data_IF_126035793696
#
_entry.id   IF_126035793696
#
_cell.length_a   1.000
_cell.length_b   1.000
_cell.length_c   1.000
_cell.angle_alpha   90.00
_cell.angle_beta   90.00
_cell.angle_gamma   90.00
#
_symmetry.space_group_name_H-M   'P 1'
#
loop_
_entity.id
_entity.type
_entity.pdbx_description
1 polymer ?
#
# COMPACT_ATOMS: atom_id res chain seq x y z
N UNK A 1 -17.98 -31.50 44.07
CA UNK A 1 -16.73 -31.94 42.64
C UNK A 1 -17.47 -32.77 41.69
N UNK A 2 -17.72 -32.17 40.62
CA UNK A 2 -18.27 -32.56 39.95
C UNK A 2 -17.49 -32.30 38.19
N UNK A 3 -17.32 -33.44 37.70
CA UNK A 3 -15.96 -33.60 36.62
C UNK A 3 -17.07 -33.65 35.24
N UNK A 4 -16.80 -32.58 34.19
CA UNK A 4 -17.26 -32.53 33.24
C UNK A 4 -16.18 -33.57 32.35
N UNK A 5 -16.89 -34.54 31.91
CA UNK A 5 -16.35 -35.49 30.97
C UNK A 5 -16.45 -34.47 29.13
N UNK A 6 -15.44 -34.84 28.96
CA UNK A 6 -14.93 -34.00 26.90
C UNK A 6 -15.75 -34.69 26.00
N UNK A 7 -16.67 -34.62 25.32
CA UNK A 7 -17.05 -35.56 23.94
C UNK A 7 -16.04 -34.82 22.90
N UNK A 8 -15.48 -35.85 22.05
CA UNK A 8 -14.78 -36.35 21.41
C UNK A 8 -15.24 -35.86 19.91
N UNK A 9 -14.53 -35.01 19.44
CA UNK A 9 -14.89 -34.39 17.51
C UNK A 9 -14.83 -35.52 16.92
N UNK A 10 -15.88 -35.99 16.21
CA UNK A 10 -15.63 -36.37 14.73
C UNK A 10 -15.40 -35.87 13.51
N UNK A 11 -14.50 -36.05 12.91
CA UNK A 11 -13.78 -35.55 11.29
C UNK A 11 -15.11 -35.95 10.65
N UNK A 12 -16.15 -35.25 10.32
CA UNK A 12 -16.48 -35.58 8.74
C UNK A 12 -15.99 -35.15 7.71
N UNK A 13 -15.39 -35.43 6.72
CA UNK A 13 -15.21 -35.45 5.72
C UNK A 13 -16.65 -34.25 5.00
N UNK A 14 -16.19 -33.19 4.58
CA UNK A 14 -16.82 -32.42 3.29
C UNK A 14 -16.78 -32.64 2.32
N UNK A 15 -18.35 -32.58 1.70
CA UNK A 15 -18.41 -32.83 0.46
C UNK A 15 -17.78 -31.91 -0.72
N UNK A 16 -16.82 -32.02 -1.64
CA UNK A 16 -16.60 -31.17 -2.32
C UNK A 16 -17.25 -30.83 -3.50
N UNK A 17 -18.34 -29.82 -3.55
CA UNK A 17 -19.37 -29.50 -4.29
C UNK A 17 -18.31 -28.65 -5.91
N UNK A 18 -19.01 -28.96 -6.45
CA UNK A 18 -19.16 -29.10 -7.89
C UNK A 18 -19.73 -27.30 -7.85
N UNK A 19 -18.22 -26.56 -8.09
CA UNK A 19 -18.88 -24.84 -8.64
C UNK A 19 -19.42 -24.96 -9.71
N UNK A 20 -20.82 -24.94 -9.73
CA UNK A 20 -21.69 -24.15 -10.98
C UNK A 20 -21.21 -22.80 -11.85
N UNK A 21 -20.97 -22.59 -12.50
CA UNK A 21 -20.46 -21.49 -12.89
C UNK A 21 -21.81 -20.24 -12.82
N UNK A 22 -22.00 -19.62 -11.88
CA UNK A 22 -22.77 -18.67 -11.13
C UNK A 22 -22.44 -17.69 -11.85
N UNK A 23 -22.96 -17.23 -13.54
CA UNK A 23 -22.27 -16.13 -14.23
C UNK A 23 -22.63 -15.04 -12.94
N UNK A 24 -21.63 -14.23 -12.43
CA UNK A 24 -21.56 -13.60 -11.17
C UNK A 24 -21.66 -12.09 -11.98
N UNK A 25 -23.16 -11.20 -12.16
CA UNK A 25 -23.20 -10.28 -12.80
C UNK A 25 -22.42 -9.00 -12.43
N UNK A 26 -21.33 -8.89 -12.84
CA UNK A 26 -20.65 -7.86 -12.53
C UNK A 26 -21.13 -6.17 -13.02
N UNK A 27 -20.97 -6.09 -11.37
CA UNK A 27 -21.45 -4.01 -11.56
C UNK A 27 -20.37 -3.55 -12.54
N UNK A 28 -20.97 -3.42 -14.01
CA UNK A 28 -20.39 -2.74 -14.44
C UNK A 28 -19.83 -0.75 -14.07
N UNK A 29 -18.80 -0.34 -14.40
CA UNK A 29 -18.70 1.17 -14.19
C UNK A 29 -19.09 1.53 -15.23
N UNK A 30 -20.22 2.72 -14.51
CA UNK A 30 -20.35 3.90 -15.24
C UNK A 30 -19.89 4.53 -16.08
N UNK A 31 -18.17 4.74 -15.83
CA UNK A 31 -17.21 5.44 -16.67
C UNK A 31 -16.40 4.69 -17.36
N UNK A 32 -16.57 5.47 -18.74
CA UNK A 32 -15.96 4.73 -20.35
C UNK A 32 -14.23 5.25 -19.62
N UNK A 33 -13.48 3.69 -19.63
CA UNK A 33 -11.97 4.78 -19.46
C UNK A 33 -11.53 4.69 -20.58
N UNK A 34 -9.91 5.26 -20.40
CA UNK A 34 -8.73 5.20 -21.84
C UNK A 34 -8.51 3.85 -22.28
N UNK A 35 -8.39 2.95 -21.34
CA UNK A 35 -8.54 1.50 -22.08
C UNK A 35 -9.60 0.55 -22.35
N UNK A 36 -10.81 0.97 -22.06
CA UNK A 36 -11.96 0.93 -22.76
C UNK A 36 -12.13 1.11 -24.15
N UNK A 37 -12.07 2.45 -24.30
CA UNK A 37 -11.93 2.99 -25.59
C UNK A 37 -10.90 2.71 -26.45
N UNK A 38 -9.61 2.49 -26.10
CA UNK A 38 -8.18 1.81 -26.55
C UNK A 38 -8.94 0.56 -26.79
N UNK A 39 -9.41 -0.52 -25.90
CA UNK A 39 -10.00 -1.46 -26.20
C UNK A 39 -10.68 -2.08 -27.46
N UNK A 40 -11.56 -1.17 -27.31
CA UNK A 40 -12.80 -1.26 -28.22
C UNK A 40 -12.67 -0.93 -29.96
N UNK A 41 -11.37 0.29 -29.71
CA UNK A 41 -10.91 0.72 -31.25
C UNK A 41 -10.11 -0.27 -31.41
N UNK A 42 -9.42 -1.46 -30.97
CA UNK A 42 -8.47 -2.36 -31.09
C UNK A 42 -9.34 -3.66 -31.58
N UNK A 43 -10.17 -4.00 -31.11
CA UNK A 43 -11.13 -4.90 -31.35
C UNK A 43 -11.86 -4.96 -33.10
N UNK A 44 -12.67 -2.82 -33.18
CA UNK A 44 -13.00 -3.04 -34.61
C UNK A 44 -11.46 -3.34 -35.42
N UNK A 45 -10.51 -3.34 -34.96
CA UNK A 45 -9.57 -2.87 -36.15
C UNK A 45 -9.11 -4.36 -36.06
N UNK A 46 -8.99 -5.19 -35.27
CA UNK A 46 -8.85 -6.42 -35.50
C UNK A 46 -10.08 -7.53 -36.34
N UNK A 47 -10.97 -7.15 -35.86
CA UNK A 47 -12.33 -7.64 -37.17
C UNK A 47 -12.44 -7.20 -38.75
N UNK A 48 -11.43 -5.96 -38.98
CA UNK A 48 -11.75 -5.52 -40.22
C UNK A 48 -10.36 -6.05 -41.08
N UNK A 49 -9.40 -6.51 -40.12
CA UNK A 49 -8.21 -7.36 -40.46
C UNK A 49 -8.78 -8.91 -41.13
N UNK A 50 -9.78 -9.37 -40.09
CA UNK A 50 -9.62 -10.66 -40.45
C UNK A 50 -10.91 -10.85 -41.69
N UNK A 51 -11.38 -9.50 -41.78
CA UNK A 51 -12.30 -9.63 -42.82
C UNK A 51 -11.80 -9.13 -44.33
N UNK A 52 -10.49 -8.73 -44.26
CA UNK A 52 -9.45 -8.54 -45.73
C UNK A 52 -8.57 -10.12 -45.73
N UNK A 53 -8.31 -10.45 -44.63
CA UNK A 53 -7.43 -11.58 -45.20
C UNK A 53 -8.67 -12.76 -45.46
N UNK A 54 -9.78 -13.14 -45.18
CA UNK A 54 -10.63 -13.82 -45.68
C UNK A 54 -11.17 -14.00 -47.17
N UNK A 55 -10.47 -12.61 -47.73
CA UNK A 55 -11.11 -12.40 -49.13
C UNK A 55 -10.40 -13.07 -50.27
N UNK A 56 -8.82 -13.22 -49.78
CA UNK A 56 -7.88 -13.30 -50.80
C UNK A 56 -6.80 -14.15 -50.39
N UNK A 57 -7.62 -15.63 -49.67
CA UNK A 57 -7.06 -16.91 -49.48
C UNK A 57 -7.43 -17.94 -50.03
N UNK A 58 -8.14 -17.98 -51.54
CA UNK A 58 -7.89 -19.37 -52.18
C UNK A 58 -6.82 -19.07 -53.09
N UNK A 59 -5.21 -19.67 -52.81
CA UNK A 59 -4.53 -20.15 -53.56
C UNK A 59 -2.97 -20.80 -52.81
N UNK A 60 -3.00 -22.27 -53.18
CA UNK A 60 -2.09 -23.05 -53.06
C UNK A 60 -0.87 -23.30 -52.45
N UNK A 61 0.26 -23.94 -51.91
CA UNK A 61 1.21 -24.11 -52.38
C UNK A 61 2.33 -23.49 -52.01
N UNK A 62 2.77 -23.18 -51.09
CA UNK A 62 4.47 -24.27 -50.54
C UNK A 62 4.58 -23.73 -48.79
N UNK A 63 4.72 -25.31 -48.29
CA UNK A 63 4.85 -25.27 -47.27
C UNK A 63 7.16 -24.83 -47.04
N UNK A 64 7.21 -23.62 -46.72
CA UNK A 64 8.90 -23.53 -45.85
C UNK A 64 9.01 -22.36 -45.96
N UNK A 65 8.63 -21.63 -44.93
CA UNK A 65 9.56 -20.59 -44.84
C UNK A 65 8.95 -20.37 -42.65
N UNK A 66 9.65 -20.51 -41.75
CA UNK A 66 9.26 -20.69 -40.26
C UNK A 66 10.12 -18.84 -39.72
N UNK A 67 10.12 -18.15 -40.93
CA UNK A 67 10.42 -16.62 -40.23
C UNK A 67 9.09 -15.81 -41.00
N UNK A 68 8.11 -15.75 -40.91
CA UNK A 68 6.88 -15.31 -40.77
C UNK A 68 6.63 -14.42 -39.73
N UNK A 69 7.80 -13.26 -39.22
CA UNK A 69 6.74 -12.27 -38.35
C UNK A 69 5.36 -12.31 -38.34
N UNK A 70 5.21 -12.55 -38.67
CA UNK A 70 3.01 -12.40 -37.87
C UNK A 70 3.17 -11.44 -37.65
N UNK A 71 2.35 -10.92 -39.22
CA UNK A 71 1.87 -8.84 -39.77
C UNK A 71 1.17 -8.58 -38.36
N UNK A 72 1.32 -8.24 -36.81
CA UNK A 72 0.73 -7.92 -36.15
C UNK A 72 -0.07 -6.88 -36.53
N UNK A 73 -1.79 -7.10 -36.40
CA UNK A 73 -2.95 -6.25 -36.49
C UNK A 73 -2.44 -5.00 -36.15
N UNK A 74 -2.77 -4.30 -36.80
CA UNK A 74 -2.47 -2.60 -36.32
C UNK A 74 -3.37 -2.26 -35.08
N UNK A 75 -2.61 -2.19 -34.09
CA UNK A 75 -3.03 -1.77 -32.09
C UNK A 75 -2.67 -0.46 -32.13
N UNK A 76 -3.61 -0.06 -31.32
CA UNK A 76 -3.32 1.85 -30.24
C UNK A 76 -2.65 1.50 -29.12
N UNK A 77 -2.41 1.76 -28.46
CA UNK A 77 -1.10 1.57 -27.12
C UNK A 77 -0.89 2.83 -26.78
N UNK A 78 -1.27 2.65 -25.52
CA UNK A 78 -0.99 4.37 -24.55
C UNK A 78 0.56 4.21 -24.54
N UNK A 79 0.79 5.60 -25.16
CA UNK A 79 2.12 6.01 -25.00
C UNK A 79 2.96 6.60 -23.73
N UNK A 80 3.57 6.32 -22.95
CA UNK A 80 4.43 7.76 -22.31
C UNK A 80 5.18 8.50 -22.85
N UNK A 81 4.75 9.72 -23.22
CA UNK A 81 6.11 10.74 -23.70
C UNK A 81 6.96 11.18 -22.60
N UNK A 82 8.46 11.24 -22.74
CA UNK A 82 9.53 11.99 -22.16
C UNK A 82 9.82 12.99 -22.28
N UNK A 83 10.38 13.92 -21.60
CA UNK A 83 11.17 14.88 -21.74
C UNK A 83 12.12 15.45 -23.18
N UNK A 84 12.70 13.68 -23.56
CA UNK A 84 13.43 14.21 -24.57
C UNK A 84 12.48 14.11 -25.86
N UNK A 85 11.42 13.91 -25.90
CA UNK A 85 10.43 13.40 -26.93
C UNK A 85 10.43 11.88 -27.54
N UNK A 86 11.04 11.32 -26.72
CA UNK A 86 11.02 9.62 -26.78
C UNK A 86 9.46 9.26 -26.39
N UNK A 87 9.14 8.09 -26.91
CA UNK A 87 8.02 7.43 -26.21
C UNK A 87 8.51 5.92 -25.91
N UNK A 88 7.66 5.45 -24.79
CA UNK A 88 7.48 3.97 -24.42
C UNK A 88 6.14 3.56 -24.16
N UNK A 89 6.04 2.43 -24.31
CA UNK A 89 4.43 2.09 -23.92
C UNK A 89 4.48 2.39 -22.59
N UNK A 90 2.93 2.38 -22.38
CA UNK A 90 2.48 3.01 -20.71
C UNK A 90 2.61 1.88 -19.52
N UNK A 91 3.35 1.65 -18.74
CA UNK A 91 2.86 0.61 -17.91
C UNK A 91 1.64 0.78 -17.40
N UNK A 92 1.01 -0.42 -16.80
CA UNK A 92 -0.20 -1.30 -15.71
C UNK A 92 -0.74 -0.07 -15.14
N UNK A 93 0.40 0.70 -14.08
CA UNK A 93 -0.01 1.98 -13.40
C UNK A 93 -0.46 2.90 -13.69
N UNK A 94 0.83 3.26 -15.17
CA UNK A 94 0.28 4.36 -15.96
C UNK A 94 -1.04 4.36 -16.96
N UNK A 95 -1.11 3.37 -17.58
CA UNK A 95 -2.96 3.13 -17.79
C UNK A 95 -3.75 3.34 -16.54
N UNK A 96 -3.87 2.89 -15.13
CA UNK A 96 -4.79 2.72 -14.43
C UNK A 96 -5.03 4.32 -13.99
N UNK A 97 -3.43 4.94 -13.86
CA UNK A 97 -3.86 6.29 -13.51
C UNK A 97 -4.58 7.32 -14.50
N UNK A 98 -4.51 6.85 -16.16
CA UNK A 98 -5.02 7.70 -16.85
C UNK A 98 -6.81 7.44 -17.03
N UNK A 99 -6.58 6.12 -16.85
CA UNK A 99 -8.25 5.80 -16.68
C UNK A 99 -9.07 6.16 -15.23
N UNK A 100 -8.13 6.68 -14.43
CA UNK A 100 -8.85 6.96 -13.57
C UNK A 100 -9.01 8.67 -13.37
N UNK A 101 -7.97 9.41 -14.18
CA UNK A 101 -7.98 10.86 -14.60
C UNK A 101 -9.22 10.72 -15.69
N UNK A 102 -9.96 10.03 -16.47
CA UNK A 102 -10.51 9.98 -17.43
C UNK A 102 -11.49 9.77 -16.83
N UNK A 103 -11.92 9.04 -15.81
CA UNK A 103 -13.06 8.89 -14.99
C UNK A 103 -13.67 10.62 -14.15
N UNK A 104 -12.46 10.74 -13.13
CA UNK A 104 -12.34 11.94 -12.58
C UNK A 104 -13.09 13.11 -13.49
N UNK A 105 -12.64 13.17 -15.16
CA UNK A 105 -12.90 14.31 -15.27
C UNK A 105 -14.37 14.32 -16.02
N UNK A 106 -15.09 13.09 -16.62
CA UNK A 106 -16.32 12.22 -16.60
C UNK A 106 -16.93 12.85 -15.98
N UNK A 107 -16.74 12.65 -14.23
CA UNK A 107 -17.74 12.79 -13.09
C UNK A 107 -17.62 14.11 -12.59
N UNK A 108 -16.71 15.48 -12.78
CA UNK A 108 -16.72 16.74 -13.06
C UNK A 108 -17.27 17.39 -13.99
N UNK A 109 -18.03 17.17 -15.29
CA UNK A 109 -18.50 17.23 -16.04
C UNK A 109 -19.83 16.87 -15.68
N UNK A 110 -20.31 15.71 -14.93
CA UNK A 110 -21.30 15.20 -14.79
C UNK A 110 -21.77 16.15 -13.67
N UNK A 111 -21.12 15.98 -12.73
CA UNK A 111 -21.43 16.71 -11.68
C UNK A 111 -21.99 18.41 -11.55
N UNK A 112 -20.53 18.75 -12.24
CA UNK A 112 -21.19 20.69 -13.03
C UNK A 112 -22.71 20.77 -13.42
N UNK A 113 -22.85 19.59 -14.08
CA UNK A 113 -24.19 19.66 -14.85
C UNK A 113 -25.46 19.61 -13.93
N UNK A 114 -25.07 19.03 -12.91
CA UNK A 114 -26.35 19.12 -11.76
C UNK A 114 -26.55 20.11 -11.45
N UNK A 115 -27.72 20.71 -10.99
CA UNK A 115 -28.05 22.28 -10.81
C UNK A 115 -28.44 22.70 -9.03
N UNK A 116 -28.49 21.70 -8.65
CA UNK A 116 -28.30 21.78 -6.97
C UNK A 116 -27.70 20.89 -6.08
N UNK A 117 -27.26 21.74 -4.95
CA UNK A 117 -26.29 20.87 -3.81
C UNK A 117 -27.02 19.69 -3.19
N UNK A 118 -28.37 19.66 -3.48
CA UNK A 118 -29.05 18.28 -3.36
C UNK A 118 -28.79 17.12 -4.12
N UNK A 119 -28.53 17.34 -5.56
CA UNK A 119 -28.91 16.43 -6.52
C UNK A 119 -27.11 15.73 -6.67
N UNK A 120 -26.14 16.94 -6.50
CA UNK A 120 -25.12 16.34 -6.10
C UNK A 120 -24.77 15.80 -4.80
N UNK A 121 -25.34 16.01 -3.91
CA UNK A 121 -25.59 15.18 -2.66
C UNK A 121 -25.99 13.65 -2.70
N UNK A 122 -27.13 13.42 -3.49
CA UNK A 122 -27.55 12.69 -3.57
C UNK A 122 -26.69 11.47 -4.62
N UNK A 123 -26.17 11.99 -5.38
CA UNK A 123 -25.57 11.21 -6.47
C UNK A 123 -24.23 11.11 -5.85
N UNK A 124 -23.25 11.48 -4.92
CA UNK A 124 -22.66 11.18 -4.23
C UNK A 124 -22.62 10.08 -2.76
N UNK A 125 -23.86 9.98 -2.46
CA UNK A 125 -24.54 8.85 -2.00
C UNK A 125 -24.76 8.00 -2.68
N UNK A 126 -25.12 7.91 -3.95
CA UNK A 126 -25.36 6.56 -4.80
C UNK A 126 -23.97 5.82 -4.89
N UNK A 127 -22.81 6.83 -5.72
CA UNK A 127 -21.70 6.17 -5.80
C UNK A 127 -21.24 5.58 -4.28
N UNK A 128 -21.46 6.27 -3.11
CA UNK A 128 -20.76 6.05 -2.02
C UNK A 128 -21.27 4.52 -1.78
N UNK A 129 -22.70 4.18 -2.17
CA UNK A 129 -23.42 2.46 -2.15
C UNK A 129 -22.56 1.87 -2.90
N UNK A 130 -22.86 2.17 -4.30
CA UNK A 130 -22.12 1.69 -5.70
C UNK A 130 -20.76 1.20 -5.03
N UNK A 131 -20.15 1.61 -4.29
CA UNK A 131 -18.57 1.41 -3.78
C UNK A 131 -18.29 0.54 -2.77
N UNK A 132 -19.68 0.41 -1.82
CA UNK A 132 -19.75 -0.39 -0.73
C UNK A 132 -20.47 -1.51 -1.86
N UNK A 133 -20.70 -1.64 -2.65
CA UNK A 133 -21.10 -2.95 -3.25
C UNK A 133 -20.15 -3.89 -3.81
N UNK A 134 -19.01 -2.91 -4.38
CA UNK A 134 -17.61 -3.70 -4.31
C UNK A 134 -16.55 -3.92 -3.58
N UNK A 135 -16.58 -3.20 -2.36
CA UNK A 135 -16.38 -3.46 -1.22
C UNK A 135 -16.06 -4.75 -0.48
N UNK A 136 -17.95 -4.88 -0.48
CA UNK A 136 -18.60 -6.30 -0.16
C UNK A 136 -18.10 -7.63 -1.20
N UNK A 137 -17.97 -7.32 -2.56
CA UNK A 137 -17.14 -8.06 -3.48
C UNK A 137 -15.79 -8.86 -3.04
N UNK A 138 -15.19 -7.83 -2.00
CA UNK A 138 -14.17 -7.83 -1.97
C UNK A 138 -13.03 -6.96 -3.39
N UNK A 139 -13.39 -6.50 -4.07
CA UNK A 139 -12.57 -5.86 -5.03
C UNK A 139 -12.32 -4.03 -4.75
N UNK A 140 -11.45 -3.98 -3.73
CA UNK A 140 -11.14 -2.69 -2.98
C UNK A 140 -10.59 -2.04 -3.79
N UNK A 141 -9.89 -2.45 -4.88
CA UNK A 141 -9.28 -1.17 -5.64
C UNK A 141 -10.45 -0.06 -6.51
N UNK A 142 -11.60 -0.95 -7.10
CA UNK A 142 -12.52 -0.58 -7.50
C UNK A 142 -13.33 0.41 -6.58
N UNK A 143 -14.12 -0.03 -5.30
CA UNK A 143 -14.08 0.53 -4.44
C UNK A 143 -13.51 1.86 -4.49
N UNK A 144 -12.07 1.92 -3.96
CA UNK A 144 -11.56 2.93 -3.82
C UNK A 144 -11.47 4.05 -5.58
N UNK A 145 -11.95 3.48 -6.71
CA UNK A 145 -11.91 4.63 -7.65
C UNK A 145 -13.49 5.61 -7.57
N UNK A 146 -14.36 4.32 -7.25
CA UNK A 146 -15.47 4.53 -6.94
C UNK A 146 -15.71 6.20 -5.45
N UNK A 147 -14.99 5.77 -4.48
CA UNK A 147 -15.20 6.67 -3.58
C UNK A 147 -14.43 7.64 -4.31
N UNK A 148 -13.44 7.60 -4.58
CA UNK A 148 -12.78 9.05 -5.03
C UNK A 148 -13.32 10.05 -6.23
N UNK A 149 -13.87 9.18 -6.80
CA UNK A 149 -15.29 9.68 -7.74
C UNK A 149 -16.20 10.59 -7.03
N UNK A 150 -16.70 10.21 -5.75
CA UNK A 150 -17.65 10.70 -5.03
C UNK A 150 -17.21 12.05 -3.98
N UNK A 151 -15.49 12.46 -4.24
CA UNK A 151 -15.09 13.44 -3.17
C UNK A 151 -14.78 14.86 -4.65
N UNK A 152 -15.36 14.44 -6.00
CA UNK A 152 -15.78 15.34 -6.83
C UNK A 152 -17.04 16.41 -6.33
N UNK A 153 -17.97 15.46 -6.13
CA UNK A 153 -19.22 16.01 -5.64
C UNK A 153 -19.18 16.69 -4.28
N UNK A 154 -18.26 16.49 -3.15
CA UNK A 154 -18.40 16.79 -2.10
C UNK A 154 -17.22 17.55 -1.69
N UNK A 155 -17.24 18.47 -2.40
CA UNK A 155 -16.65 19.71 -2.83
C UNK A 155 -17.71 20.67 -1.82
N UNK A 156 -17.33 21.37 -0.62
CA UNK A 156 -18.16 22.31 0.19
C UNK A 156 -17.97 23.79 -0.63
N UNK A 157 -19.23 24.15 -1.21
CA UNK A 157 -18.84 25.66 -2.03
C UNK A 157 -19.49 26.56 -0.42
N UNK A 158 -20.09 25.78 0.47
CA UNK A 158 -20.34 26.73 1.84
C UNK A 158 -20.10 25.94 2.76
N UNK A 159 -19.22 26.68 3.86
CA UNK A 159 -18.58 25.97 5.06
C UNK A 159 -18.99 24.94 6.20
N UNK A 160 -20.78 25.58 5.98
CA UNK A 160 -21.53 25.70 6.57
C UNK A 160 -22.67 24.15 6.85
N UNK A 161 -22.38 23.55 5.39
CA UNK A 161 -22.71 22.30 4.94
C UNK A 161 -22.72 20.92 5.96
N UNK A 162 -23.44 21.13 7.27
CA UNK A 162 -23.32 19.72 8.29
C UNK A 162 -23.28 18.37 6.94
N UNK A 163 -24.34 17.71 6.50
CA UNK A 163 -24.80 16.83 5.71
C UNK A 163 -23.32 16.76 5.11
N UNK A 164 -22.76 17.64 3.82
CA UNK A 164 -21.49 17.12 3.04
C UNK A 164 -20.52 16.98 3.61
N UNK A 165 -20.15 17.57 5.01
CA UNK A 165 -19.47 17.05 5.83
C UNK A 165 -19.14 15.58 6.76
N UNK A 166 -20.66 15.03 6.66
CA UNK A 166 -21.46 13.80 7.28
C UNK A 166 -20.40 13.04 5.89
N UNK A 167 -21.08 13.10 5.08
CA UNK A 167 -21.09 13.09 3.45
C UNK A 167 -19.17 12.34 3.26
N UNK A 168 -18.63 13.21 3.64
CA UNK A 168 -17.52 13.59 3.05
C UNK A 168 -16.63 12.57 4.39
N UNK A 169 -17.11 12.61 5.61
CA UNK A 169 -16.67 11.81 6.67
C UNK A 169 -16.76 10.16 6.38
N UNK A 170 -17.69 10.09 5.83
CA UNK A 170 -17.93 8.73 5.29
C UNK A 170 -17.87 8.06 3.88
N UNK A 171 -17.41 8.81 3.14
CA UNK A 171 -16.78 8.45 2.01
C UNK A 171 -15.04 8.24 2.58
N UNK A 172 -14.37 9.44 3.22
CA UNK A 172 -12.84 9.15 4.12
C UNK A 172 -12.63 8.12 4.34
N UNK A 173 -14.11 7.56 5.40
CA UNK A 173 -13.57 6.15 6.32
C UNK A 173 -13.99 5.13 5.61
N UNK A 174 -14.52 5.44 4.38
CA UNK A 174 -14.53 3.90 3.46
C UNK A 174 -13.23 3.80 2.76
N UNK A 175 -12.45 4.77 2.26
CA UNK A 175 -11.26 4.94 1.09
C UNK A 175 -10.55 4.38 2.67
N UNK A 176 -10.23 4.62 3.82
CA UNK A 176 -9.65 4.62 4.88
C UNK A 176 -9.56 2.75 5.01
N UNK A 177 -10.73 2.45 4.99
CA UNK A 177 -11.18 1.21 5.14
C UNK A 177 -10.32 -0.07 4.03
N UNK A 178 -11.14 0.75 2.72
CA UNK A 178 -10.76 0.00 1.48
C UNK A 178 -9.15 -0.14 1.38
N UNK A 179 -8.36 1.01 1.88
CA UNK A 179 -6.77 1.45 1.84
C UNK A 179 -6.25 0.28 2.83
N UNK A 180 -7.14 0.10 4.12
CA UNK A 180 -6.58 -0.82 4.78
C UNK A 180 -6.33 -2.38 4.54
N UNK A 181 -7.50 -2.82 3.71
CA UNK A 181 -7.31 -4.25 3.35
C UNK A 181 -6.24 -4.98 2.45
N UNK A 182 -6.13 -3.96 1.80
CA UNK A 182 -4.95 -3.51 0.54
C UNK A 182 -3.54 -3.80 0.71
N UNK A 183 -3.39 -3.56 2.46
CA UNK A 183 -1.85 -3.14 3.13
C UNK A 183 -1.25 -1.41 3.11
N UNK A 184 -2.47 -0.62 2.23
CA UNK A 184 -1.70 0.97 2.20
C UNK A 184 -1.76 1.55 3.01
N UNK A 185 -1.07 1.01 4.18
CA UNK A 185 -1.05 1.75 5.65
C UNK A 185 -0.71 3.33 5.52
N UNK A 186 0.03 3.52 4.64
CA UNK A 186 0.31 5.22 4.34
C UNK A 186 -0.99 6.14 3.63
N UNK A 187 -1.54 5.31 2.84
CA UNK A 187 -2.92 6.05 2.42
C UNK A 187 -3.61 5.85 3.08
N UNK A 188 -4.05 5.20 3.91
CA UNK A 188 -4.92 4.99 5.04
C UNK A 188 -4.44 6.41 6.16
N UNK A 189 -3.79 6.22 6.69
CA UNK A 189 -3.00 7.16 7.31
C UNK A 189 -3.33 8.51 6.64
N UNK A 190 -3.10 8.74 5.57
CA UNK A 190 -3.17 10.01 4.98
C UNK A 190 -5.29 10.72 4.07
N UNK A 191 -5.48 9.12 4.06
CA UNK A 191 -7.10 9.89 4.26
C UNK A 191 -7.60 10.19 5.27
N UNK A 192 -7.15 9.16 6.36
CA UNK A 192 -8.21 9.98 8.06
C UNK A 192 -7.45 11.19 8.57
N UNK A 193 -5.96 11.07 7.75
CA UNK A 193 -5.32 12.70 8.57
C UNK A 193 -6.08 13.79 7.59
N UNK A 194 -6.37 13.64 6.36
CA UNK A 194 -7.45 14.68 5.64
C UNK A 194 -8.26 14.63 5.89
N UNK A 195 -9.27 13.77 6.58
CA UNK A 195 -10.60 13.84 7.36
C UNK A 195 -10.66 14.70 8.61
N UNK A 196 -9.59 14.73 9.40
CA UNK A 196 -9.80 14.77 10.57
C UNK A 196 -9.46 16.57 10.53
N UNK A 197 -8.33 16.47 9.61
CA UNK A 197 -7.91 18.09 8.97
C UNK A 197 -9.44 18.97 9.07
N UNK A 198 -10.17 18.77 7.86
CA UNK A 198 -11.49 19.22 7.43
C UNK A 198 -12.29 19.25 8.51
N UNK A 199 -12.64 18.51 9.43
CA UNK A 199 -12.87 18.67 10.96
C UNK A 199 -12.46 19.92 11.60
N UNK A 200 -11.40 19.66 11.61
CA UNK A 200 -10.98 21.19 12.29
C UNK A 200 -10.53 22.42 12.25
N UNK A 201 -11.28 22.50 10.92
CA UNK A 201 -11.10 23.82 9.97
C UNK A 201 -13.03 24.13 10.08
N UNK A 202 -13.56 23.84 10.44
CA UNK A 202 -15.06 23.35 10.69
C UNK A 202 -15.62 23.47 11.96
N UNK A 203 -14.57 23.55 13.02
CA UNK A 203 -14.90 23.47 14.49
C UNK A 203 -16.25 24.36 15.11
N UNK A 204 -16.24 25.34 14.41
CA UNK A 204 -17.46 26.31 14.56
C UNK A 204 -18.68 25.51 14.67
N UNK A 205 -19.27 24.67 13.76
CA UNK A 205 -20.35 24.24 13.69
C UNK A 205 -20.56 22.78 14.16
N UNK A 206 -19.64 22.27 15.29
CA UNK A 206 -19.31 21.09 15.49
C UNK A 206 -19.91 20.45 16.71
N UNK A 207 -20.43 21.63 17.74
CA UNK A 207 -20.61 21.24 18.98
C UNK A 207 -21.80 20.35 19.26
N UNK A 208 -22.37 19.63 18.49
CA UNK A 208 -23.40 19.21 18.64
C UNK A 208 -24.31 18.49 17.57
N UNK A 209 -23.44 17.18 17.15
CA UNK A 209 -23.49 16.32 15.77
C UNK A 209 -23.27 15.07 16.54
N UNK A 210 -24.08 14.51 16.90
CA UNK A 210 -23.19 12.86 17.45
C UNK A 210 -22.98 12.35 16.16
N UNK A 211 -23.76 12.23 14.97
CA UNK A 211 -22.89 11.60 13.34
C UNK A 211 -21.37 11.73 12.85
N UNK A 212 -21.42 13.37 13.41
CA UNK A 212 -19.62 13.86 12.79
C UNK A 212 -18.41 12.98 14.07
N UNK A 213 -18.99 12.60 15.52
CA UNK A 213 -18.72 12.17 16.47
C UNK A 213 -17.91 10.40 16.04
N UNK A 214 -19.40 10.12 15.90
CA UNK A 214 -18.97 8.94 15.17
C UNK A 214 -18.30 8.64 14.63
N UNK A 215 -19.03 9.39 13.28
CA UNK A 215 -16.89 8.94 12.12
C UNK A 215 -15.88 9.50 12.53
N UNK A 216 -15.72 10.24 13.53
CA UNK A 216 -14.56 10.68 13.79
C UNK A 216 -13.59 9.50 14.36
N UNK A 217 -14.68 8.88 15.36
CA UNK A 217 -14.32 7.85 16.19
C UNK A 217 -13.75 6.67 15.41
N UNK A 218 -14.29 6.69 14.12
CA UNK A 218 -13.83 5.21 13.40
C UNK A 218 -12.84 5.71 12.54
N UNK A 219 -12.34 6.97 12.11
CA UNK A 219 -11.75 7.58 11.63
C UNK A 219 -9.96 7.40 12.50
N UNK A 220 -10.16 7.79 13.55
CA UNK A 220 -8.93 8.20 14.58
C UNK A 220 -8.86 6.44 14.77
N UNK A 221 -9.49 5.52 15.18
CA UNK A 221 -9.30 4.08 15.18
C UNK A 221 -8.76 3.11 13.94
N UNK A 222 -9.26 3.57 12.91
CA UNK A 222 -8.46 3.08 11.56
C UNK A 222 -7.34 3.73 11.51
N UNK A 223 -6.80 5.06 11.48
CA UNK A 223 -5.77 5.72 11.97
C UNK A 223 -4.69 5.20 12.91
N UNK A 224 -4.95 4.79 13.67
CA UNK A 224 -4.16 4.15 14.70
C UNK A 224 -4.21 2.70 14.73
N UNK A 225 -4.86 2.41 14.11
CA UNK A 225 -5.01 0.71 13.86
C UNK A 225 -3.15 0.65 12.44
N UNK A 226 -3.35 1.58 11.15
CA UNK A 226 -2.64 2.03 10.31
C UNK A 226 -0.89 1.85 10.94
N UNK A 227 -1.29 3.40 11.51
CA UNK A 227 -0.04 3.70 12.59
C UNK A 227 0.73 2.45 13.07
N UNK A 228 0.47 1.43 14.01
CA UNK A 228 0.55 0.60 15.02
C UNK A 228 1.16 -0.49 13.55
N UNK A 229 0.12 -0.92 12.40
CA UNK A 229 0.69 -1.76 11.50
C UNK A 229 2.10 -1.47 10.75
N UNK A 230 2.66 0.14 10.52
CA UNK A 230 3.46 0.85 10.48
C UNK A 230 4.61 0.75 11.52
N UNK A 231 4.87 0.38 12.61
CA UNK A 231 5.08 0.30 13.81
C UNK A 231 5.24 1.95 14.92
N UNK A 232 4.46 3.15 14.00
CA UNK A 232 4.32 4.22 14.65
C UNK A 232 3.29 4.10 16.07
N UNK A 233 4.05 3.29 16.78
CA UNK A 233 3.27 3.12 18.25
C UNK A 233 2.86 4.21 19.13
N UNK A 234 3.83 4.85 19.59
CA UNK A 234 3.48 6.31 20.40
C UNK A 234 2.38 7.26 19.34
N UNK A 235 2.07 7.56 18.65
CA UNK A 235 1.22 7.81 17.34
C UNK A 235 -0.37 7.23 17.33
N UNK A 236 0.21 5.81 17.32
CA UNK A 236 -0.97 5.11 17.66
C UNK A 236 -1.77 4.86 18.48
N UNK A 237 -1.16 5.01 19.79
CA UNK A 237 -1.54 5.09 21.20
C UNK A 237 -2.53 6.08 21.11
N UNK A 238 -2.05 7.50 20.63
CA UNK A 238 -2.38 8.82 20.48
C UNK A 238 -3.97 8.76 19.93
N UNK A 239 -3.91 7.89 18.85
CA UNK A 239 -5.03 7.50 17.92
C UNK A 239 -6.13 6.93 18.69
N UNK A 240 -6.33 6.04 19.27
CA UNK A 240 -7.16 5.05 20.00
C UNK A 240 -7.78 6.01 21.10
N UNK A 241 -6.50 6.33 21.75
CA UNK A 241 -6.98 7.31 22.67
C UNK A 241 -8.19 8.53 22.33
N UNK A 242 -7.63 9.02 21.33
CA UNK A 242 -8.81 9.84 21.17
C UNK A 242 -9.75 8.93 20.46
N UNK A 243 -10.00 8.13 19.57
CA UNK A 243 -11.03 7.49 19.09
C UNK A 243 -11.86 6.68 21.04
N UNK A 244 -11.37 6.56 21.83
CA UNK A 244 -12.39 6.31 22.80
C UNK A 244 -12.77 7.10 23.70
N UNK A 245 -12.11 8.47 23.59
CA UNK A 245 -12.19 9.96 24.30
C UNK A 245 -14.24 10.47 23.55
N UNK A 246 -13.80 10.28 22.10
CA UNK A 246 -15.24 10.17 21.40
C UNK A 246 -16.24 9.47 22.14
N UNK A 247 -16.43 8.08 21.96
CA UNK A 247 -17.24 7.03 22.41
C UNK A 247 -17.83 8.15 23.79
N UNK A 248 -17.04 8.43 24.77
CA UNK A 248 -17.74 8.58 26.28
C UNK A 248 -18.48 9.63 25.99
N UNK A 249 -18.28 10.86 25.46
CA UNK A 249 -19.27 12.22 25.08
C UNK A 249 -20.38 12.38 24.39
N UNK A 250 -20.94 10.93 24.28
CA UNK A 250 -21.98 10.59 23.60
C UNK A 250 -23.17 9.68 24.13
N UNK A 251 -22.81 9.97 25.24
CA UNK A 251 -24.54 9.84 26.16
C UNK A 251 -25.72 9.70 25.81
N UNK A 252 -26.55 10.71 25.23
CA UNK A 252 -27.50 10.28 24.41
C UNK A 252 -27.69 9.57 23.46
N UNK A 253 -28.05 8.37 23.29
CA UNK A 253 -27.89 7.60 21.81
C UNK A 253 -29.43 6.67 22.04
N UNK A 254 -29.78 7.12 20.92
CA UNK A 254 -31.02 6.25 19.96
C UNK A 254 -30.65 4.64 20.35
N UNK A 255 -31.36 3.71 20.79
CA UNK A 255 -30.92 2.09 21.49
C UNK A 255 -30.27 1.69 20.42
N UNK A 256 -30.89 1.94 19.02
CA UNK A 256 -29.83 0.83 17.63
C UNK A 256 -28.26 1.75 17.72
N UNK A 257 -28.25 2.52 18.13
CA UNK A 257 -26.42 2.75 18.21
C UNK A 257 -25.75 2.52 18.99
N UNK A 258 -26.56 1.90 20.68
CA UNK A 258 -25.32 1.44 21.62
C UNK A 258 -24.63 0.28 21.46
N UNK A 259 -25.58 -0.35 20.46
CA UNK A 259 -24.90 -2.58 20.15
C UNK A 259 -23.51 -1.65 19.52
N UNK A 260 -23.76 -0.75 18.64
CA UNK A 260 -22.73 -0.47 17.53
C UNK A 260 -21.69 -0.04 18.37
N UNK A 261 -21.86 0.95 19.09
CA UNK A 261 -20.69 2.02 19.94
C UNK A 261 -19.64 0.65 21.11
N UNK A 262 -20.68 -0.31 21.86
CA UNK A 262 -20.65 -1.14 22.53
C UNK A 262 -19.24 -2.24 21.61
N UNK A 263 -19.89 -2.77 20.52
CA UNK A 263 -18.53 -3.59 19.40
C UNK A 263 -17.57 -2.68 19.07
N UNK A 264 -17.60 -1.26 19.05
CA UNK A 264 -16.61 -0.29 18.65
C UNK A 264 -15.86 -0.29 19.65
N UNK A 265 -16.38 0.00 20.97
CA UNK A 265 -15.46 0.33 22.17
C UNK A 265 -14.80 -1.55 22.55
N UNK A 266 -15.12 -2.33 22.14
CA UNK A 266 -14.55 -3.73 22.17
C UNK A 266 -13.50 -4.09 21.06
N UNK A 267 -13.82 -3.42 20.03
CA UNK A 267 -12.55 -2.92 18.88
C UNK A 267 -11.39 -2.06 19.49
N UNK A 268 -11.66 -1.49 19.79
CA UNK A 268 -10.85 -0.43 20.11
C UNK A 268 -9.70 -1.01 21.59
N UNK A 269 -10.69 -1.67 22.15
CA UNK A 269 -9.73 -2.09 23.15
C UNK A 269 -9.07 -3.44 23.05
N UNK A 270 -9.62 -4.05 22.23
CA UNK A 270 -8.73 -5.24 21.01
C UNK A 270 -7.81 -4.98 20.48
N UNK A 271 -7.57 -3.31 19.91
CA UNK A 271 -6.40 -2.76 19.52
C UNK A 271 -5.64 -2.36 20.14
N UNK A 272 -5.58 -1.95 21.10
CA UNK A 272 -5.05 -1.55 22.32
C UNK A 272 -3.83 -2.64 22.90
N UNK A 273 -4.40 -4.23 22.61
CA UNK A 273 -3.94 -5.42 23.43
C UNK A 273 -3.00 -5.55 22.17
N UNK A 274 -3.53 -5.44 20.71
CA UNK A 274 -2.41 -6.30 19.83
C UNK A 274 -1.29 -4.69 19.85
N UNK A 275 -1.43 -3.07 20.47
CA UNK A 275 -0.51 -2.76 20.08
C UNK A 275 0.47 -3.09 21.84
N UNK A 276 0.06 -2.96 22.97
CA UNK A 276 1.12 -3.60 23.75
C UNK A 276 1.48 -4.47 23.40
N UNK A 277 1.33 -5.69 22.83
CA UNK A 277 1.82 -6.35 22.10
C UNK A 277 3.04 -6.10 21.45
N UNK A 278 2.71 -5.76 20.46
CA UNK A 278 3.79 -4.76 19.61
C UNK A 278 4.72 -4.21 19.66
N UNK A 279 4.48 -3.14 20.63
CA UNK A 279 5.34 -2.42 21.48
C UNK A 279 6.64 -2.97 21.98
N UNK A 280 6.23 -4.38 22.58
CA UNK A 280 7.05 -5.01 23.58
C UNK A 280 7.90 -5.99 22.63
N UNK A 281 7.33 -6.41 21.97
CA UNK A 281 7.92 -6.97 20.52
C UNK A 281 8.84 -6.29 20.01
N UNK A 282 8.69 -4.96 19.67
CA UNK A 282 9.31 -4.00 18.93
C UNK A 282 10.38 -3.60 20.15
N UNK A 283 10.63 -3.76 21.13
CA UNK A 283 11.71 -3.16 22.52
C UNK A 283 12.70 -4.47 22.55
N UNK A 284 12.15 -5.59 22.51
CA UNK A 284 12.85 -6.71 22.53
C UNK A 284 13.52 -7.11 21.16
N UNK A 285 13.65 -6.63 19.92
CA UNK A 285 13.70 -6.81 18.67
C UNK A 285 15.07 -5.49 18.98
N UNK A 286 14.26 -4.52 19.24
CA UNK A 286 15.74 -2.97 19.53
C UNK A 286 16.76 -3.95 20.77
N UNK A 287 16.82 -4.45 21.56
CA UNK A 287 17.66 -4.65 22.29
C UNK A 287 18.26 -5.40 22.24
N UNK A 288 18.04 -6.70 21.50
CA UNK A 288 18.62 -7.82 20.85
C UNK A 288 19.63 -6.81 19.66
N UNK A 289 19.18 -6.21 18.48
CA UNK A 289 19.75 -5.19 17.80
C UNK A 289 20.88 -4.97 18.04
N UNK A 290 20.51 -3.77 19.23
CA UNK A 290 21.66 -3.26 20.13
C UNK A 290 22.73 -3.92 20.77
N UNK A 291 22.23 -5.25 21.10
CA UNK A 291 23.38 -6.22 21.55
C UNK A 291 23.99 -7.21 20.72
N UNK A 292 23.72 -6.79 19.76
CA UNK A 292 24.47 -8.11 18.49
C UNK A 292 25.42 -6.28 17.53
N UNK A 293 24.95 -5.32 17.91
CA UNK A 293 25.70 -4.15 17.21
C UNK A 293 27.23 -4.01 18.24
N UNK A 294 26.47 -4.17 19.74
CA UNK A 294 27.76 -3.91 20.91
C UNK A 294 28.82 -4.76 20.48
N UNK A 295 28.06 -6.21 20.29
CA UNK A 295 29.13 -7.22 19.93
C UNK A 295 30.07 -6.97 18.69
N UNK A 296 29.33 -6.79 17.54
CA UNK A 296 30.13 -6.65 16.00
C UNK A 296 31.44 -5.01 16.59
N UNK A 297 31.07 -4.33 17.18
CA UNK A 297 31.70 -3.02 17.52
C UNK A 297 33.12 -3.62 18.66
N UNK A 298 32.70 -4.90 19.26
CA UNK A 298 34.21 -5.06 20.23
C UNK A 298 34.58 -5.66 19.77
N UNK A 299 34.61 -6.75 18.70
CA UNK A 299 35.01 -7.47 18.00
C UNK A 299 35.70 -7.11 16.78
N UNK A 300 35.45 -5.93 16.27
CA UNK A 300 36.22 -4.86 15.36
C UNK A 300 37.57 -4.14 16.22
N UNK A 301 37.36 -4.08 17.57
CA UNK A 301 38.29 -3.30 18.03
C UNK A 301 39.76 -4.13 18.49
N UNK A 302 39.07 -5.62 18.95
CA UNK A 302 40.00 -6.30 19.23
C UNK A 302 41.02 -7.14 17.85
N UNK A 303 40.18 -7.35 16.32
CA UNK A 303 40.98 -7.77 15.15
C UNK A 303 42.04 -6.33 14.87
N UNK A 304 42.23 -5.08 15.31
CA UNK A 304 42.83 -4.17 14.80
C UNK A 304 44.44 -4.14 15.75
N UNK A 305 44.30 -4.62 16.92
CA UNK A 305 45.41 -4.63 17.99
C UNK A 305 46.36 -6.55 17.52
N UNK A 306 46.07 -7.24 17.18
CA UNK A 306 46.06 -8.32 16.78
C UNK A 306 46.83 -8.55 15.16
N UNK A 307 46.72 -7.29 14.17
CA UNK A 307 46.67 -7.34 12.91
C UNK A 307 48.38 -7.25 13.12
N UNK A 308 49.00 -7.14 14.30
CA UNK A 308 50.65 -6.55 13.88
C UNK A 308 52.04 -7.74 14.05
N UNK A 309 51.56 -9.07 14.15
CA UNK A 309 52.76 -9.96 14.26
C UNK A 309 52.74 -11.27 13.82
N UNK A 310 51.25 -11.58 13.38
CA UNK A 310 51.49 -12.94 12.32
C UNK A 310 51.22 -13.20 11.02
N UNK A 311 52.02 -14.12 10.31
CA UNK A 311 52.02 -14.17 9.20
C UNK A 311 50.90 -15.03 8.80
N UNK A 312 50.99 -14.48 7.04
CA UNK A 312 49.98 -15.54 5.98
C UNK A 312 49.68 -17.17 6.35
N UNK A 313 48.18 -17.12 6.17
CA UNK A 313 47.98 -18.58 6.28
C UNK A 313 46.66 -18.54 7.30
N UNK A 314 45.22 -18.01 7.21
CA UNK A 314 44.49 -18.08 7.87
C UNK A 314 42.97 -17.73 6.97
N UNK A 315 42.12 -18.63 6.17
CA UNK A 315 40.98 -17.95 5.22
C UNK A 315 40.23 -17.62 5.72
N UNK A 316 39.53 -16.87 5.63
CA UNK A 316 38.03 -16.66 5.48
C UNK A 316 36.82 -17.29 6.39
N UNK A 317 36.66 -16.47 7.61
CA UNK A 317 35.56 -17.16 8.66
C UNK A 317 34.44 -15.93 8.15
N UNK A 318 33.74 -15.61 6.96
CA UNK A 318 33.18 -14.69 7.45
C UNK A 318 31.66 -14.42 8.52
N UNK A 319 32.07 -13.87 9.25
CA UNK A 319 31.09 -13.84 10.76
C UNK A 319 29.90 -13.46 10.44
N UNK A 320 28.56 -14.11 9.30
CA UNK A 320 27.50 -13.76 8.92
C UNK A 320 26.21 -12.91 10.26
N UNK A 321 26.14 -11.65 9.97
CA UNK A 321 25.01 -10.68 11.03
C UNK A 321 24.20 -11.46 12.24
N UNK A 322 23.74 -12.67 11.14
CA UNK A 322 22.51 -13.25 11.48
C UNK A 322 23.94 -14.28 12.01
N UNK A 323 24.22 -15.17 11.96
CA UNK A 323 24.69 -16.38 12.68
C UNK A 323 22.80 -17.59 12.41
N UNK A 324 22.71 -17.93 10.76
CA UNK A 324 21.71 -18.78 10.57
C UNK A 324 22.06 -20.20 11.56
N UNK A 325 21.17 -20.28 12.90
CA UNK A 325 21.07 -21.78 13.38
C UNK A 325 20.69 -22.17 12.05
N UNK A 326 21.13 -23.21 11.39
CA UNK A 326 20.67 -24.08 10.39
C UNK A 326 20.06 -25.24 11.18
N UNK A 327 18.31 -24.69 11.13
CA UNK A 327 17.91 -25.74 12.18
C UNK A 327 17.23 -26.13 10.83
N UNK A 328 17.70 -27.21 10.86
CA UNK A 328 16.67 -28.25 9.58
C UNK A 328 15.83 -28.62 9.67
N UNK A 329 14.83 -27.14 9.31
CA UNK A 329 13.08 -27.36 8.86
C UNK A 329 12.90 -27.18 7.78
N UNK A 330 12.62 -27.96 6.99
CA UNK A 330 12.17 -28.21 5.57
C UNK A 330 11.52 -27.54 5.59
N UNK A 331 11.50 -25.38 5.44
CA UNK A 331 10.76 -24.62 4.75
C UNK A 331 10.46 -25.10 3.12
N UNK A 332 9.39 -25.41 2.80
CA UNK A 332 8.88 -25.37 1.80
C UNK A 332 9.39 -24.56 0.23
N UNK A 333 9.29 -25.30 -0.43
CA UNK A 333 10.06 -25.34 -2.04
C UNK A 333 8.60 -24.60 -2.85
N UNK A 334 8.81 -22.93 -2.77
CA UNK A 334 7.48 -22.69 -3.37
C UNK A 334 8.80 -21.19 -3.86
N UNK A 335 9.96 -21.21 -4.85
CA UNK A 335 10.64 -19.94 -5.11
C UNK A 335 10.80 -20.32 -6.66
N UNK A 336 10.37 -19.58 -7.65
CA UNK A 336 10.35 -19.67 -8.95
C UNK A 336 12.37 -19.51 -8.87
N UNK A 337 12.17 -20.47 -10.11
CA UNK A 337 13.71 -20.58 -10.92
C UNK A 337 14.13 -19.14 -11.52
N UNK A 338 15.21 -18.52 -11.17
CA UNK A 338 16.11 -17.38 -11.60
C UNK A 338 16.32 -17.87 -12.96
N UNK A 339 16.61 -17.06 -13.90
CA UNK A 339 16.93 -17.76 -15.97
C UNK A 339 18.18 -16.69 -15.21
N UNK A 340 18.93 -17.32 -15.77
CA UNK A 340 20.42 -16.61 -15.90
C UNK A 340 20.80 -16.02 -16.94
N UNK A 341 21.03 -14.81 -16.74
CA UNK A 341 21.48 -13.89 -17.79
C UNK A 341 22.86 -14.27 -18.58
N UNK A 342 23.07 -14.19 -19.68
CA UNK A 342 24.91 -14.33 -20.15
C UNK A 342 25.20 -13.32 -20.34
N UNK A 343 26.75 -13.55 -19.76
CA UNK A 343 27.53 -12.55 -20.04
C UNK A 343 28.38 -11.82 -21.16
N UNK A 344 28.37 -10.86 -21.47
CA UNK A 344 28.76 -10.42 -22.58
C UNK A 344 29.98 -9.92 -22.25
N UNK A 345 31.23 -10.33 -22.83
CA UNK A 345 32.58 -10.06 -22.49
C UNK A 345 32.77 -8.95 -23.62
N UNK A 346 33.57 -7.35 -23.01
CA UNK A 346 34.32 -6.92 -23.90
C UNK A 346 34.97 -5.82 -22.95
N UNK A 347 36.73 -5.94 -23.00
CA UNK A 347 37.82 -5.58 -22.15
C UNK A 347 38.08 -4.58 -22.96
N UNK A 348 38.24 -3.18 -21.88
CA UNK A 348 38.51 -1.59 -22.52
C UNK A 348 39.76 -1.51 -21.56
N UNK A 349 40.96 -1.83 -22.28
CA UNK A 349 42.23 -0.82 -21.12
C UNK A 349 42.13 0.38 -21.06
N UNK A 350 42.15 1.10 -20.33
CA UNK A 350 42.31 2.48 -20.40
C UNK A 350 43.89 2.72 -18.83
N UNK A 351 44.94 3.35 -18.95
CA UNK A 351 45.87 3.35 -18.24
C UNK A 351 45.63 4.89 -17.60
N UNK A 352 45.89 4.38 -16.03
CA UNK A 352 46.87 5.77 -14.59
C UNK A 352 46.86 6.89 -15.35
N UNK A 353 45.83 7.89 -14.46
CA UNK A 353 46.36 8.61 -13.61
C UNK A 353 45.07 9.57 -13.34
N UNK A 354 44.20 9.51 -12.07
CA UNK A 354 44.25 10.37 -10.90
C UNK A 354 43.54 9.66 -10.10
N UNK A 355 44.08 9.60 -8.91
CA UNK A 355 43.42 8.74 -7.58
C UNK A 355 41.81 9.15 -7.17
N UNK A 356 41.14 8.80 -7.78
CA UNK A 356 39.84 8.45 -7.53
C UNK A 356 39.32 7.99 -6.81
N UNK A 357 38.77 7.83 -5.09
CA UNK A 357 38.37 6.79 -4.44
C UNK A 357 37.63 5.40 -5.55
N UNK A 358 38.70 4.54 -5.03
CA UNK A 358 38.44 3.60 -5.86
C UNK A 358 36.57 3.30 -5.74
N UNK A 359 35.79 2.93 -6.92
CA UNK A 359 34.26 2.89 -7.10
C UNK A 359 34.18 1.99 -5.59
N UNK A 360 34.39 0.87 -4.89
CA UNK A 360 34.17 0.61 -3.53
C UNK A 360 34.74 1.62 -2.44
N UNK A 361 35.88 2.31 -2.13
CA UNK A 361 35.62 3.68 -1.42
C UNK A 361 34.63 4.52 -1.40
N UNK A 362 34.09 5.14 -2.88
CA UNK A 362 33.30 5.66 -3.24
C UNK A 362 31.65 4.93 -2.03
N UNK A 363 31.87 3.55 -2.42
CA UNK A 363 30.23 3.15 -2.40
C UNK A 363 30.33 2.53 -0.29
N UNK A 364 31.68 2.38 0.07
CA UNK A 364 31.20 2.66 1.62
C UNK A 364 31.30 3.92 1.92
N UNK A 365 31.94 5.09 1.19
CA UNK A 365 31.73 6.09 2.05
C UNK A 365 29.76 6.97 1.50
N UNK A 366 29.47 6.47 0.55
CA UNK A 366 27.91 6.26 0.14
C UNK A 366 27.38 5.58 1.65
N UNK A 367 27.45 4.10 1.65
CA UNK A 367 27.16 3.45 2.68
C UNK A 367 26.77 4.24 3.86
N UNK A 368 27.96 4.32 4.33
CA UNK A 368 28.86 5.32 5.68
C UNK A 368 26.93 6.26 5.72
N UNK A 369 27.45 7.53 4.61
CA UNK A 369 26.32 8.63 4.99
C UNK A 369 24.62 7.55 5.36
N UNK A 370 24.31 7.11 4.40
CA UNK A 370 23.16 6.61 3.97
C UNK A 370 22.74 5.63 5.88
N UNK A 371 23.82 4.92 6.20
CA UNK A 371 23.69 4.41 7.64
C UNK A 371 23.17 5.32 8.17
N UNK A 372 24.09 6.36 8.47
CA UNK A 372 24.12 7.60 9.29
C UNK A 372 22.90 8.23 8.90
N UNK A 373 22.10 8.35 7.97
CA UNK A 373 20.70 9.32 8.10
C UNK A 373 20.10 8.13 8.30
N UNK A 374 19.77 6.84 8.11
CA UNK A 374 18.90 5.81 8.46
C UNK A 374 19.07 5.77 10.05
N UNK A 375 19.94 5.68 11.01
CA UNK A 375 20.60 6.06 12.16
C UNK A 375 19.69 7.19 12.85
N UNK A 376 19.42 8.20 12.25
CA UNK A 376 19.29 9.48 12.54
C UNK A 376 17.64 9.50 12.32
N UNK A 377 16.92 8.68 11.41
CA UNK A 377 15.42 8.33 10.85
C UNK A 377 15.06 7.51 12.31
N UNK A 378 15.69 6.65 12.50
CA UNK A 378 15.30 5.62 13.75
C UNK A 378 15.22 5.82 15.21
N UNK A 379 15.93 7.42 15.01
CA UNK A 379 15.53 8.25 16.71
C UNK A 379 16.56 8.12 17.64
N UNK A 380 17.81 7.60 17.53
CA UNK A 380 18.52 7.55 18.26
C UNK A 380 19.11 9.10 18.62
N UNK A 381 18.24 10.01 19.05
CA UNK A 381 18.64 11.37 19.35
C UNK A 381 19.65 11.48 20.31
N UNK A 382 19.89 10.92 21.33
CA UNK A 382 21.17 10.77 22.15
C UNK A 382 22.67 10.36 21.62
N UNK A 383 22.63 9.50 20.54
CA UNK A 383 23.81 9.21 19.93
C UNK A 383 24.23 10.06 18.73
N UNK A 384 23.28 11.00 18.31
CA UNK A 384 24.05 11.94 17.42
C UNK A 384 24.46 13.10 18.34
N UNK A 385 23.98 13.46 19.82
CA UNK A 385 24.04 14.41 20.53
C UNK A 385 25.41 14.33 21.09
N UNK A 386 25.95 13.14 21.38
CA UNK A 386 27.31 12.26 21.63
C UNK A 386 27.94 12.35 20.73
N UNK A 387 27.72 12.28 19.68
CA UNK A 387 28.81 12.30 18.51
C UNK A 387 29.41 13.88 17.85
N UNK A 388 28.08 15.05 18.02
CA UNK A 388 28.20 15.93 17.63
C UNK A 388 28.94 16.75 18.78
N UNK A 389 29.11 16.29 20.35
CA UNK A 389 29.85 16.65 21.85
C UNK A 389 30.93 16.00 21.41
N UNK A 390 31.70 14.62 21.03
CA UNK A 390 33.54 14.37 20.51
C UNK A 390 33.51 15.27 19.63
N UNK A 391 32.79 15.69 18.60
CA UNK A 391 33.47 16.40 17.85
C UNK A 391 34.04 17.98 17.88
N UNK A 392 33.30 18.68 19.28
CA UNK A 392 33.43 19.80 19.74
C UNK A 392 34.64 19.24 20.47
N UNK A 393 35.19 18.63 20.90
CA UNK A 393 36.16 18.45 22.01
C UNK A 393 37.53 17.55 21.32
N UNK A 394 37.10 17.73 19.96
CA UNK A 394 38.56 17.60 18.95
C UNK A 394 38.22 18.47 18.41
#
# INVERSE_FOLDING_TARGET
MSTIRASGRDRSGSPRQKTGNVVQNRVESPFVTTTDVMSEINRHLADLHKHKNSSDTEYTGDEDNNNLRSKKAPRFELQRKFGDGTTRRASPAEQAANDMNSKLQQVAVHVASLSTTREQYAWAEAQRSLGNEFYHQQEYEQAIDVYLTCLIAVQPQDESDCLVLVLFLKVMNNLALSALQLGWYKKTIDFCTLALDRVRKQQSLHSHQQHVQLQMTKIYYKRGKARRLRGEYKQSRADLRAAQSQISVGEYIIIDESQQQQSFQEAIDKEFQLLHQAEFQGRRNQEKQQRAMRQILLHSGEKQLALGTATDQAANECIALYAEKASKRTFSALRAPATSLVDDDSTFDIDEESMTPTLWQYYLTVIGRVAETLLFWIGDEEYVQSVSERKKAM
#
